data_IF_063226315011
#
_entry.id   IF_063226315011
#
_cell.length_a   1.000
_cell.length_b   1.000
_cell.length_c   1.000
_cell.angle_alpha   90.00
_cell.angle_beta   90.00
_cell.angle_gamma   90.00
#
_symmetry.space_group_name_H-M   'P 1'
#
loop_
_entity.id
_entity.type
_entity.pdbx_description
1 polymer ?
#
# COMPACT_ATOMS: atom_id res chain seq x y z
N UNK A 1 20.70 26.99 -29.04
CA UNK A 1 21.85 26.75 -28.98
C UNK A 1 21.04 25.35 -27.48
N UNK A 2 21.17 24.24 -27.81
CA UNK A 2 21.03 23.79 -25.96
C UNK A 2 22.04 23.49 -25.70
N UNK A 3 22.08 24.05 -24.09
CA UNK A 3 23.18 24.08 -23.19
C UNK A 3 23.52 22.69 -22.87
N UNK A 4 25.26 22.40 -22.73
CA UNK A 4 25.77 20.91 -22.00
C UNK A 4 24.88 20.33 -20.68
N UNK A 5 24.07 19.66 -20.84
CA UNK A 5 24.02 19.09 -19.81
C UNK A 5 25.20 18.45 -18.75
N UNK A 6 25.87 19.21 -17.50
CA UNK A 6 26.79 18.94 -17.02
C UNK A 6 26.67 17.75 -16.77
N UNK A 7 27.97 16.59 -16.95
CA UNK A 7 28.20 15.07 -16.50
C UNK A 7 27.89 15.32 -14.76
N UNK A 8 28.01 16.46 -14.63
CA UNK A 8 28.16 16.54 -12.46
C UNK A 8 26.34 16.15 -12.45
N UNK A 9 25.52 16.96 -13.26
CA UNK A 9 24.35 16.60 -13.07
C UNK A 9 23.58 15.50 -13.27
N UNK A 10 24.18 14.61 -14.08
CA UNK A 10 23.85 13.64 -14.19
C UNK A 10 24.33 12.26 -13.63
N UNK A 11 25.46 12.64 -13.36
CA UNK A 11 25.76 11.31 -12.22
C UNK A 11 25.04 11.95 -10.82
N UNK A 12 24.97 13.06 -10.23
CA UNK A 12 24.05 12.95 -9.01
C UNK A 12 22.67 12.45 -9.54
N UNK A 13 21.95 12.86 -10.09
CA UNK A 13 21.03 12.28 -10.74
C UNK A 13 20.94 10.45 -10.38
N UNK A 14 21.67 10.06 -11.34
CA UNK A 14 21.99 8.49 -10.99
C UNK A 14 22.22 7.85 -9.66
N UNK A 15 23.47 8.61 -8.59
CA UNK A 15 23.11 8.16 -7.18
C UNK A 15 22.26 7.75 -6.37
N UNK A 16 21.33 9.45 -6.60
CA UNK A 16 20.30 10.02 -6.29
C UNK A 16 18.61 8.69 -6.98
N UNK A 17 18.79 8.35 -7.91
CA UNK A 17 18.29 7.27 -8.37
C UNK A 17 18.34 5.92 -7.65
N UNK A 18 19.74 5.52 -7.44
CA UNK A 18 20.43 4.64 -6.83
C UNK A 18 19.74 3.98 -5.20
N UNK A 19 19.68 5.00 -4.60
CA UNK A 19 19.72 5.30 -3.32
C UNK A 19 17.83 4.96 -3.48
N UNK A 20 16.96 5.46 -3.88
CA UNK A 20 15.65 5.60 -4.60
C UNK A 20 15.26 4.40 -4.71
N UNK A 21 15.43 3.19 -5.12
CA UNK A 21 15.28 2.09 -5.69
C UNK A 21 15.74 1.33 -5.04
N UNK A 22 17.29 1.53 -3.72
CA UNK A 22 17.24 0.82 -2.58
C UNK A 22 16.55 0.87 -1.57
N UNK A 23 16.16 2.00 -0.89
CA UNK A 23 15.10 2.22 -0.35
C UNK A 23 13.54 2.02 -0.73
N UNK A 24 13.41 1.53 -2.02
CA UNK A 24 12.07 1.23 -2.37
C UNK A 24 12.10 -0.35 -2.34
N UNK A 25 12.86 -1.27 -2.42
CA UNK A 25 13.10 -2.43 -2.59
C UNK A 25 13.29 -3.39 -0.94
N UNK A 26 13.83 -2.17 -0.31
CA UNK A 26 14.08 -2.67 1.11
C UNK A 26 12.36 -2.27 1.70
N UNK A 27 11.70 -1.02 1.52
CA UNK A 27 10.17 -1.00 1.61
C UNK A 27 9.33 -1.88 0.97
N UNK A 28 9.41 -2.38 0.07
CA UNK A 28 8.95 -4.03 -0.85
C UNK A 28 9.03 -5.06 0.16
N UNK A 29 10.32 -4.94 0.56
CA UNK A 29 10.61 -6.13 1.72
C UNK A 29 10.21 -6.36 2.78
N UNK A 30 10.31 -5.11 3.44
CA UNK A 30 8.78 -5.00 4.63
C UNK A 30 7.27 -5.23 4.55
N UNK A 31 6.81 -4.49 3.43
CA UNK A 31 5.74 -4.56 2.78
C UNK A 31 5.05 -6.34 2.94
N UNK A 32 6.47 -7.12 2.37
CA UNK A 32 5.92 -8.14 1.45
C UNK A 32 5.84 -9.14 3.16
N UNK A 33 6.88 -8.91 3.98
CA UNK A 33 7.03 -9.71 5.04
C UNK A 33 5.55 -9.05 6.67
N UNK A 34 5.20 -7.64 6.35
CA UNK A 34 3.71 -7.73 7.02
C UNK A 34 2.73 -8.38 6.64
N UNK A 35 2.48 -8.47 5.18
CA UNK A 35 1.49 -9.26 4.94
C UNK A 35 1.92 -10.86 4.81
N UNK A 36 3.28 -11.06 5.08
CA UNK A 36 3.08 -12.46 5.38
C UNK A 36 2.57 -13.00 6.97
N UNK A 37 3.26 -12.19 7.79
CA UNK A 37 2.93 -12.14 8.96
C UNK A 37 1.42 -12.28 9.57
N UNK A 38 0.55 -11.36 8.64
CA UNK A 38 -1.11 -11.64 8.42
C UNK A 38 -1.78 -12.05 7.66
N UNK A 39 -1.10 -12.98 7.20
CA UNK A 39 -1.82 -13.76 6.18
C UNK A 39 -2.66 -12.75 5.00
N UNK A 40 -1.98 -11.74 4.87
CA UNK A 40 -3.24 -10.95 3.58
C UNK A 40 -2.41 -11.48 2.64
N UNK A 41 -2.99 -11.17 1.40
CA UNK A 41 -2.28 -11.11 0.08
C UNK A 41 -0.91 -10.54 -0.23
N UNK A 42 0.03 -10.79 -1.11
CA UNK A 42 1.22 -10.41 -1.24
C UNK A 42 0.99 -8.94 -1.92
N UNK A 43 1.41 -8.13 -1.15
CA UNK A 43 1.04 -6.17 -1.43
C UNK A 43 2.44 -5.98 -2.72
N UNK A 44 3.40 -6.28 -2.48
CA UNK A 44 4.73 -6.05 -3.32
C UNK A 44 4.69 -5.43 -4.79
N UNK A 45 3.10 -6.61 -5.27
CA UNK A 45 3.18 -5.94 -6.76
C UNK A 45 2.36 -4.48 -7.33
N UNK A 46 2.50 -3.62 -5.91
CA UNK A 46 1.56 -2.77 -6.13
C UNK A 46 0.49 -2.30 -7.01
N UNK A 47 -0.37 -3.42 -7.11
CA UNK A 47 -1.22 -3.44 -8.01
C UNK A 47 -2.75 -2.67 -7.90
N UNK A 48 -3.17 -2.25 -6.70
CA UNK A 48 -4.15 -1.51 -6.02
C UNK A 48 -4.07 -0.14 -6.74
N UNK A 49 -4.88 0.69 -6.80
CA UNK A 49 -4.65 1.67 -6.42
C UNK A 49 -4.24 2.98 -5.24
N UNK A 50 -4.95 1.52 -4.02
CA UNK A 50 -4.92 2.56 -2.89
C UNK A 50 -5.19 1.52 -1.88
N UNK A 51 -4.46 0.94 -1.03
CA UNK A 51 -5.55 0.38 0.48
C UNK A 51 -5.77 1.52 1.71
N UNK A 52 -6.75 1.26 1.68
CA UNK A 52 -7.49 1.49 3.42
C UNK A 52 -8.33 0.65 3.83
N UNK A 53 -7.70 1.23 5.50
CA UNK A 53 -9.05 0.51 6.99
C UNK A 53 -10.09 1.36 6.86
N UNK A 54 -11.73 0.14 6.77
CA UNK A 54 -12.28 0.71 6.96
C UNK A 54 -13.20 -0.15 8.22
N UNK A 55 -13.48 1.20 9.07
CA UNK A 55 -14.29 0.96 9.94
C UNK A 55 -15.66 0.24 10.12
N UNK A 56 -16.38 -0.94 10.28
CA UNK A 56 -17.85 -1.36 10.04
C UNK A 56 -18.14 -2.10 11.56
N UNK A 57 -19.49 -1.38 10.97
CA UNK A 57 -20.29 -1.91 12.76
C UNK A 57 -21.36 -3.23 12.03
N UNK A 58 -21.18 -4.48 12.41
CA UNK A 58 -22.34 -5.26 11.88
C UNK A 58 -23.15 -5.86 13.02
N UNK A 59 -24.30 -5.61 12.85
CA UNK A 59 -25.64 -6.17 13.21
C UNK A 59 -25.64 -7.58 12.82
N UNK A 60 -25.58 -8.98 13.67
CA UNK A 60 -26.75 -9.66 13.53
C UNK A 60 -27.38 -10.27 14.63
N UNK A 61 -28.59 -10.31 14.30
CA UNK A 61 -29.97 -10.75 14.95
C UNK A 61 -29.87 -12.44 15.72
N UNK A 62 -29.85 -12.28 16.72
CA UNK A 62 -29.61 -13.66 17.49
C UNK A 62 -30.97 -13.88 17.85
N UNK A 63 -31.12 -15.22 18.76
CA UNK A 63 -32.39 -15.59 19.58
C UNK A 63 -32.27 -14.65 20.63
N UNK A 64 -31.34 -14.15 21.35
CA UNK A 64 -31.61 -13.35 22.22
C UNK A 64 -31.48 -12.03 22.43
N UNK A 65 -31.63 -11.29 20.80
CA UNK A 65 -32.06 -9.83 20.56
C UNK A 65 -31.08 -9.59 19.14
N UNK A 66 -30.61 -8.24 18.74
CA UNK A 66 -29.51 -7.81 18.45
C UNK A 66 -28.57 -7.73 19.07
N UNK A 67 -27.17 -8.71 18.42
CA UNK A 67 -26.18 -8.32 18.53
C UNK A 67 -25.23 -7.40 17.90
N UNK A 68 -24.54 -6.65 18.47
CA UNK A 68 -23.78 -5.50 17.53
C UNK A 68 -21.99 -5.55 17.66
N UNK A 69 -20.97 -5.86 16.68
CA UNK A 69 -19.63 -5.29 16.96
C UNK A 69 -19.06 -4.80 15.85
N UNK A 70 -18.26 -4.38 15.59
CA UNK A 70 -17.24 -3.38 15.53
C UNK A 70 -15.74 -4.41 14.57
N UNK A 71 -15.73 -4.06 13.29
CA UNK A 71 -14.70 -4.93 12.73
C UNK A 71 -13.70 -3.56 12.17
N UNK A 72 -12.63 -3.89 11.51
CA UNK A 72 -11.55 -3.12 11.17
C UNK A 72 -11.42 -4.07 9.93
N UNK A 73 -11.80 -3.48 8.53
CA UNK A 73 -11.59 -4.13 7.23
C UNK A 73 -10.31 -3.42 6.38
N UNK A 74 -9.43 -4.22 6.22
CA UNK A 74 -8.63 -3.82 5.40
C UNK A 74 -8.89 -4.18 3.69
N UNK A 75 -9.21 -2.64 3.37
CA UNK A 75 -9.72 -2.58 1.48
C UNK A 75 -9.02 -2.37 0.52
N UNK A 76 -8.81 -2.90 -0.36
CA UNK A 76 -7.83 -2.79 -1.83
C UNK A 76 -9.05 -2.38 -2.92
N UNK A 77 -8.77 -0.89 -3.35
CA UNK A 77 -9.36 -0.31 -3.91
C UNK A 77 -8.36 -0.55 -5.61
N UNK A 78 -9.45 -0.84 -6.60
CA UNK A 78 -9.01 -1.14 -8.11
C UNK A 78 -9.47 -0.31 -9.23
N UNK A 79 -9.22 0.19 -9.85
CA UNK A 79 -10.06 0.89 -11.09
C UNK A 79 -10.37 -0.79 -12.66
N UNK A 80 -11.27 -0.81 -12.29
CA UNK A 80 -11.40 -2.11 -13.72
C UNK A 80 -12.62 -1.43 -14.75
N UNK A 81 -12.65 -1.68 -15.46
CA UNK A 81 -13.10 -1.08 -16.49
C UNK A 81 -14.32 0.46 -16.82
N UNK A 82 -13.42 0.86 -16.31
CA UNK A 82 -13.81 2.57 -15.75
C UNK A 82 -14.45 2.86 -14.58
N UNK A 83 -14.78 1.06 -13.87
CA UNK A 83 -15.73 1.44 -12.39
C UNK A 83 -14.79 1.31 -11.20
N UNK A 84 -14.66 1.90 -10.07
CA UNK A 84 -14.28 1.48 -9.23
C UNK A 84 -14.34 0.33 -8.22
N UNK A 85 -14.01 -0.81 -8.12
CA UNK A 85 -14.04 -2.21 -7.36
C UNK A 85 -13.06 -1.82 -6.00
N UNK A 86 -13.62 -2.37 -5.50
CA UNK A 86 -13.29 -2.54 -4.03
C UNK A 86 -13.31 -4.64 -3.50
N UNK A 87 -12.15 -4.46 -2.91
CA UNK A 87 -11.69 -5.99 -2.38
C UNK A 87 -11.31 -5.69 -0.73
N UNK A 88 -11.78 -6.57 -0.55
CA UNK A 88 -11.29 -7.29 1.65
C UNK A 88 -10.47 -7.79 0.96
N UNK A 89 -9.35 -7.09 1.88
CA UNK A 89 -8.09 -8.13 1.48
C UNK A 89 -8.13 -9.14 3.18
N UNK A 90 -8.34 -8.40 3.89
CA UNK A 90 -8.13 -8.76 5.43
C UNK A 90 -9.31 -8.38 6.70
N UNK A 91 -9.90 -9.17 7.15
CA UNK A 91 -10.67 -8.24 8.13
C UNK A 91 -10.77 -9.02 9.60
N UNK A 92 -10.73 -8.15 10.62
CA UNK A 92 -10.31 -8.41 12.02
C UNK A 92 -11.77 -7.66 12.86
N UNK A 93 -11.88 -8.72 14.37
CA UNK A 93 -12.32 -7.36 15.43
C UNK A 93 -11.64 -6.25 15.77
N UNK A 94 -11.98 -5.39 16.23
CA UNK A 94 -11.36 -4.04 16.38
C UNK A 94 -10.21 -4.54 17.76
N UNK A 95 -10.85 -5.09 18.83
CA UNK A 95 -10.11 -5.36 19.73
C UNK A 95 -8.89 -6.64 19.30
N UNK A 96 -8.77 -6.76 18.09
CA UNK A 96 -7.74 -8.13 17.84
C UNK A 96 -7.43 -7.10 16.70
N UNK A 97 -6.91 -6.28 16.09
CA UNK A 97 -6.90 -5.75 15.13
C UNK A 97 -5.41 -5.51 15.15
N UNK A 98 -3.83 -5.82 14.56
CA UNK A 98 -2.67 -5.82 14.72
C UNK A 98 -2.61 -4.15 14.57
N UNK A 99 -1.63 -3.56 15.45
CA UNK A 99 -1.02 -2.19 15.46
C UNK A 99 -0.33 -1.99 14.06
N UNK A 100 0.43 -3.27 13.86
CA UNK A 100 1.06 -3.00 12.06
C UNK A 100 -0.20 -2.52 10.88
N UNK A 101 -0.89 -3.26 10.90
CA UNK A 101 -1.88 -2.93 9.54
C UNK A 101 -2.23 -1.41 9.59
N UNK A 102 -2.06 -0.57 10.82
CA UNK A 102 -2.40 0.63 10.81
C UNK A 102 -1.26 1.39 9.56
N UNK A 103 -0.08 1.15 10.15
CA UNK A 103 1.64 1.03 9.44
C UNK A 103 1.06 1.15 7.84
N UNK A 104 0.36 -0.63 7.77
CA UNK A 104 0.92 -1.24 6.68
C UNK A 104 0.53 -0.31 5.35
N UNK A 105 -1.01 0.27 5.62
CA UNK A 105 -1.78 1.53 4.40
C UNK A 105 -0.65 2.66 4.07
N UNK A 106 0.55 3.11 5.23
CA UNK A 106 1.44 4.21 4.83
C UNK A 106 2.41 3.36 4.05
N UNK A 107 2.85 2.29 4.77
CA UNK A 107 3.97 1.65 3.52
C UNK A 107 3.62 1.67 2.21
N UNK A 108 2.25 1.01 2.10
CA UNK A 108 1.85 0.52 0.75
C UNK A 108 1.85 1.77 -0.17
N UNK A 109 1.65 2.92 0.56
CA UNK A 109 1.29 4.30 -0.12
C UNK A 109 2.54 4.73 -0.26
N UNK A 110 3.44 4.90 0.32
CA UNK A 110 4.91 5.29 0.52
C UNK A 110 5.93 4.36 -0.37
N UNK A 111 5.74 3.28 -0.82
CA UNK A 111 6.43 2.44 -1.80
C UNK A 111 5.66 2.96 -3.29
N UNK A 112 4.28 3.03 -3.27
CA UNK A 112 3.72 3.32 -4.50
C UNK A 112 4.05 5.07 -5.04
N UNK A 113 4.53 6.08 -4.09
CA UNK A 113 5.10 6.92 -4.41
C UNK A 113 6.09 6.68 -4.70
N UNK A 114 6.61 6.15 -4.32
CA UNK A 114 8.13 5.99 -4.58
C UNK A 114 8.50 5.55 -6.18
N UNK A 115 7.76 4.74 -6.14
CA UNK A 115 7.80 3.82 -7.63
C UNK A 115 7.49 4.58 -8.40
N UNK A 116 6.60 5.71 -8.45
CA UNK A 116 5.95 6.56 -9.49
C UNK A 116 7.45 7.77 -9.34
N UNK A 117 7.52 8.26 -8.67
CA UNK A 117 9.18 9.09 -8.70
C UNK A 117 10.50 8.32 -9.72
N UNK A 118 10.38 7.03 -8.70
CA UNK A 118 11.38 6.90 -9.83
C UNK A 118 10.82 6.40 -11.52
N UNK A 119 9.67 6.33 -11.80
CA UNK A 119 9.33 6.06 -13.51
C UNK A 119 9.14 7.25 -13.73
N UNK A 120 9.27 8.55 -13.19
CA UNK A 120 8.91 9.61 -13.54
C UNK A 120 10.95 10.15 -13.50
N UNK A 121 11.76 9.93 -12.91
CA UNK A 121 13.07 9.96 -13.04
C UNK A 121 13.29 9.31 -13.93
N UNK A 122 12.97 8.13 -14.52
CA UNK A 122 13.55 7.71 -15.34
C UNK A 122 12.95 8.01 -16.89
N UNK A 123 11.88 8.90 -16.85
CA UNK A 123 11.34 9.29 -18.03
C UNK A 123 10.50 8.33 -18.88
N UNK A 124 9.56 7.29 -18.02
CA UNK A 124 8.81 6.18 -18.46
C UNK A 124 7.41 6.90 -17.99
#
# INVERSE_FOLDING_TARGET
MPRPVSHLFLNKSREKLTTLEETLKELLKTLKEVCRIHKIEDLSTLKYETIALAHTQIRKTTSQGIKSYRRVQLKAYLHKEGKQKTKTLASWKEEETPAEIYRLVNLYRACKNLSRACDYLYGV
#
